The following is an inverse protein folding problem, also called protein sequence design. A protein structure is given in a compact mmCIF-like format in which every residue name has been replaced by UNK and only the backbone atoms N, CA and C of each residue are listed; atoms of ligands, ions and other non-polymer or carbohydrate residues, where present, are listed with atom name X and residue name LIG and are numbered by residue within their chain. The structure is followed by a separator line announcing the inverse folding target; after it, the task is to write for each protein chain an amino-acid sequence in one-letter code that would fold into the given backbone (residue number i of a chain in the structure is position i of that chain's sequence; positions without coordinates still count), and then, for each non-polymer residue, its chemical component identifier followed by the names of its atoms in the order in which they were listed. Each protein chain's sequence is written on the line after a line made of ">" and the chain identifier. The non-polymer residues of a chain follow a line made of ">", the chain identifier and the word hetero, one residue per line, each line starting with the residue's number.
data_IF_134266977499
#
_entry.id   IF_134266977499
#
_cell.length_a   1.000
_cell.length_b   1.000
_cell.length_c   1.000
_cell.angle_alpha   90.00
_cell.angle_beta   90.00
_cell.angle_gamma   90.00
#
_symmetry.space_group_name_H-M   'P 1'
#
loop_
_entity.id
_entity.type
_entity.pdbx_description
1 polymer ?
#
# COMPACT_ATOMS: atom_id res chain seq x y z
N UNK A 1 12.31 1.04 4.04
CA UNK A 1 11.05 1.00 4.71
C UNK A 1 9.87 0.04 3.89
N UNK A 2 10.12 -1.50 4.15
CA UNK A 2 9.21 -2.15 3.24
C UNK A 2 7.67 -2.54 4.35
N UNK A 3 6.88 -2.09 2.73
CA UNK A 3 5.72 -2.35 3.50
C UNK A 3 5.02 -3.89 3.25
N UNK A 4 4.69 -4.82 4.08
CA UNK A 4 4.11 -5.47 3.46
C UNK A 4 2.41 -5.70 4.01
N UNK A 5 1.49 -6.80 2.65
CA UNK A 5 0.21 -6.85 3.14
C UNK A 5 -0.01 -7.53 4.62
N UNK A 6 -0.63 -7.05 5.49
CA UNK A 6 -1.05 -7.97 6.66
C UNK A 6 -1.61 -8.82 6.50
N UNK A 7 -2.98 -8.77 5.64
CA UNK A 7 -3.82 -10.33 5.02
C UNK A 7 -3.29 -10.84 4.11
N UNK A 8 -3.95 -11.95 3.90
CA UNK A 8 -4.50 -12.75 2.23
C UNK A 8 -5.52 -11.52 1.66
N UNK A 9 -5.64 -11.22 0.30
CA UNK A 9 -6.56 -10.28 -0.10
C UNK A 9 -6.39 -10.07 -1.59
N UNK A 10 -7.25 -8.88 -1.71
CA UNK A 10 -7.24 -8.40 -3.01
C UNK A 10 -6.78 -6.74 -2.89
N UNK A 11 -6.34 -6.24 -3.75
CA UNK A 11 -5.83 -4.81 -3.81
C UNK A 11 -7.45 -4.13 -4.51
N UNK A 12 -8.22 -3.28 -3.69
CA UNK A 12 -9.04 -2.69 -4.02
C UNK A 12 -8.82 -1.31 -4.57
N UNK A 13 -7.78 -1.21 -3.80
CA UNK A 13 -7.54 0.73 -4.34
C UNK A 13 -6.51 1.30 -4.13
N UNK A 14 -5.58 1.60 -5.32
CA UNK A 14 -4.31 2.23 -4.59
C UNK A 14 -4.35 3.84 -5.31
N UNK A 15 -4.08 4.81 -4.29
CA UNK A 15 -3.71 6.12 -4.34
C UNK A 15 -2.80 6.40 -5.29
N UNK A 16 -2.99 7.35 -6.56
CA UNK A 16 -2.12 8.12 -7.68
C UNK A 16 -0.54 8.23 -7.18
N UNK A 17 -0.96 8.83 -5.13
CA UNK A 17 0.36 9.65 -5.00
C UNK A 17 0.83 8.11 -4.06
N UNK A 18 0.60 7.30 -4.18
CA UNK A 18 0.82 6.15 -3.21
C UNK A 18 1.27 5.88 -1.81
N UNK A 19 0.65 7.00 -1.28
CA UNK A 19 0.42 6.95 0.13
C UNK A 19 -0.62 5.90 1.00
N UNK A 20 -1.74 5.68 0.18
CA UNK A 20 -2.44 4.93 0.87
C UNK A 20 -2.77 3.80 -0.27
N UNK A 21 -3.13 2.19 0.21
CA UNK A 21 -3.21 1.40 -0.39
C UNK A 21 -5.10 0.98 0.24
N UNK A 22 -6.10 0.53 -0.58
CA UNK A 22 -7.43 -0.84 0.26
C UNK A 22 -6.86 -1.93 -0.18
N UNK A 23 -6.95 -2.67 0.88
CA UNK A 23 -6.78 -4.08 0.82
C UNK A 23 -8.25 -4.61 1.21
N UNK A 24 -8.86 -5.68 0.22
CA UNK A 24 -9.85 -6.31 0.87
C UNK A 24 -9.33 -7.82 1.32
N UNK A 25 -9.89 -8.01 2.15
CA UNK A 25 -9.51 -9.42 2.86
C UNK A 25 -10.44 -10.75 2.18
N UNK A 26 -9.70 -12.00 2.40
CA UNK A 26 -10.53 -12.66 2.30
C UNK A 26 -11.97 -12.98 2.63
N UNK A 27 -11.41 -12.18 3.70
CA UNK A 27 -12.71 -12.55 4.62
C UNK A 27 -14.01 -11.67 4.71
N UNK A 28 -13.68 -10.65 3.68
CA UNK A 28 -14.75 -9.65 3.50
C UNK A 28 -14.55 -8.40 4.08
N UNK A 29 -13.39 -8.37 4.85
CA UNK A 29 -13.02 -7.10 5.56
C UNK A 29 -12.14 -6.40 4.48
N UNK A 30 -12.43 -4.81 4.74
CA UNK A 30 -11.82 -3.83 3.91
C UNK A 30 -10.57 -3.28 4.71
N UNK A 31 -9.63 -2.94 4.57
CA UNK A 31 -8.08 -2.35 4.79
C UNK A 31 -7.92 -1.66 4.47
N UNK A 32 -7.96 -0.36 5.31
CA UNK A 32 -7.25 0.67 4.43
C UNK A 32 -5.77 1.13 5.26
N UNK A 33 -4.76 1.00 4.50
CA UNK A 33 -3.23 1.28 4.87
C UNK A 33 -2.99 2.80 4.43
N UNK A 34 -2.51 3.51 5.27
CA UNK A 34 -2.35 4.99 5.49
C UNK A 34 -0.52 5.38 5.53
N UNK A 35 -0.08 5.50 5.04
CA UNK A 35 1.88 5.68 5.00
C UNK A 35 1.71 7.01 5.10
N UNK A 36 2.63 7.29 6.95
CA UNK A 36 3.12 8.85 7.19
C UNK A 36 1.57 9.79 7.40
N UNK A 37 2.16 11.29 7.90
CA UNK A 37 1.23 12.09 8.22
C UNK A 37 1.61 13.36 6.79
N UNK A 38 0.24 13.77 5.97
CA UNK A 38 0.37 14.87 4.54
C UNK A 38 2.12 14.22 3.69
N UNK A 39 1.84 13.03 3.69
CA UNK A 39 2.53 12.22 2.72
C UNK A 39 2.17 12.57 1.45
N UNK A 40 0.90 12.80 1.03
CA UNK A 40 0.19 13.41 0.18
C UNK A 40 1.19 14.26 -0.98
N UNK A 41 1.96 15.37 -0.42
CA UNK A 41 2.21 16.06 -0.52
C UNK A 41 3.83 15.85 -1.24
N UNK A 42 4.39 14.23 -1.02
CA UNK A 42 5.66 14.69 -1.59
C UNK A 42 5.02 13.45 -3.37
N UNK A 43 3.96 13.91 -3.62
CA UNK A 43 3.55 12.95 -5.02
C UNK A 43 4.18 12.28 -5.68
N UNK A 44 4.19 11.19 -4.45
CA UNK A 44 4.25 9.92 -4.98
C UNK A 44 5.81 9.73 -4.76
N UNK A 45 6.78 10.83 -4.69
CA UNK A 45 8.12 10.80 -4.53
C UNK A 45 8.87 9.93 -2.98
N UNK A 46 9.77 8.92 -3.21
CA UNK A 46 10.16 7.99 -2.09
C UNK A 46 9.06 7.05 -1.84
N UNK A 47 7.78 6.74 -2.71
CA UNK A 47 6.88 5.88 -2.43
C UNK A 47 7.17 4.95 -3.95
N UNK A 48 7.42 3.32 -3.57
CA UNK A 48 7.26 2.42 -4.78
C UNK A 48 6.18 1.56 -4.53
N UNK A 49 4.96 1.68 -5.25
CA UNK A 49 4.07 0.70 -5.27
C UNK A 49 4.56 -0.46 -5.87
N UNK A 50 4.45 -2.33 -5.56
CA UNK A 50 5.09 -3.07 -5.81
C UNK A 50 3.50 -4.14 -6.32
N UNK A 51 2.41 -3.50 -6.20
CA UNK A 51 1.09 -3.86 -6.83
C UNK A 51 -0.19 -2.88 -7.03
N UNK A 52 -0.89 -3.46 -8.38
CA UNK A 52 -1.91 -2.94 -9.01
C UNK A 52 -3.32 -3.02 -8.26
N UNK A 53 -3.85 -2.05 -8.93
CA UNK A 53 -5.15 -2.65 -8.47
C UNK A 53 -6.07 -3.32 -9.19
N UNK A 54 -6.55 -4.44 -8.28
CA UNK A 54 -6.85 -5.80 -9.10
C UNK A 54 -6.26 -6.71 -8.27
N UNK A 55 -4.63 -6.89 -8.20
CA UNK A 55 -3.94 -7.54 -8.04
C UNK A 55 -4.53 -8.25 -6.59
N UNK A 56 -3.93 -9.85 -6.49
CA UNK A 56 -4.16 -10.87 -5.40
C UNK A 56 -2.66 -10.67 -4.42
N UNK A 57 -3.00 -10.50 -3.24
CA UNK A 57 -1.68 -10.26 -2.36
C UNK A 57 -2.00 -11.51 -1.40
N UNK A 58 -1.25 -11.36 -0.52
CA UNK A 58 -0.99 -12.70 0.76
C UNK A 58 -0.11 -11.49 1.71
N UNK A 59 -0.54 -12.45 3.05
CA UNK A 59 -0.08 -11.91 3.94
C UNK A 59 1.97 -11.86 4.01
N UNK A 60 2.44 -10.76 4.08
CA UNK A 60 3.97 -10.76 4.36
C UNK A 60 4.05 -10.18 2.81
N UNK A 61 3.33 -10.57 1.54
CA UNK A 61 3.88 -10.19 0.58
C UNK A 61 4.17 -8.60 -0.13
N UNK A 62 5.48 -8.13 -0.19
CA UNK A 62 5.93 -6.70 -0.36
C UNK A 62 4.75 -5.93 -1.24
N UNK A 63 4.01 -4.96 -0.65
CA UNK A 63 3.30 -3.71 -1.75
C UNK A 63 3.91 -2.27 -1.64
N UNK A 64 4.63 -2.33 -0.81
CA UNK A 64 4.62 -0.63 -0.79
C UNK A 64 6.61 -0.62 -0.92
N UNK A 65 7.40 -0.20 -1.29
CA UNK A 65 8.44 0.32 -0.61
C UNK A 65 8.55 1.73 -0.77
N UNK A 66 9.00 2.01 0.72
CA UNK A 66 9.39 3.84 0.85
C UNK A 66 10.61 4.04 1.52
N UNK A 67 11.32 5.10 1.01
CA UNK A 67 12.37 5.77 1.07
C UNK A 67 12.57 6.19 2.50
N UNK A 68 12.73 5.70 3.41
CA UNK A 68 12.67 6.76 4.78
C UNK A 68 14.09 7.46 4.87
N UNK A 69 14.81 7.53 4.33
CA UNK A 69 15.65 8.72 4.56
C UNK A 69 15.18 9.95 3.57
N UNK A 70 14.53 9.32 2.61
CA UNK A 70 13.80 10.84 1.91
C UNK A 70 12.56 11.49 2.36
N UNK A 71 11.77 10.17 3.26
CA UNK A 71 10.36 10.88 4.25
C UNK A 71 10.59 11.37 5.00
#
# INVERSE_FOLDING_TARGET
>A
GTVVSPVDGKIVNVFPTKHAIGIESVGGHEILIHFGIDTVKLNGQGFEAHVNQGDEVKKGQPILSVDLEYV
#
